data_IF_599876158911
#
_entry.id   IF_599876158911
#
_cell.length_a   1.000
_cell.length_b   1.000
_cell.length_c   1.000
_cell.angle_alpha   90.00
_cell.angle_beta   90.00
_cell.angle_gamma   90.00
#
_symmetry.space_group_name_H-M   'P 1'
#
loop_
_entity.id
_entity.type
_entity.pdbx_description
1 polymer ?
#
# COMPACT_ATOMS: atom_id res chain seq x y z
N UNK A 1 -26.82 -25.94 -18.43
CA UNK A 1 -25.05 -25.62 -17.46
C UNK A 1 -25.74 -25.31 -16.15
N UNK A 2 -24.99 -26.21 -15.05
CA UNK A 2 -25.63 -26.90 -13.89
C UNK A 2 -25.55 -25.33 -12.98
N UNK A 3 -26.51 -25.43 -11.75
CA UNK A 3 -26.55 -24.48 -11.45
C UNK A 3 -25.38 -23.60 -10.55
N UNK A 4 -24.95 -24.77 -10.14
CA UNK A 4 -22.90 -24.96 -9.37
C UNK A 4 -22.36 -24.13 -10.25
N UNK A 5 -22.59 -24.28 -11.64
CA UNK A 5 -21.84 -23.95 -12.63
C UNK A 5 -22.33 -21.96 -12.84
N UNK A 6 -23.65 -21.49 -12.57
CA UNK A 6 -23.79 -20.26 -12.72
C UNK A 6 -23.45 -19.54 -11.88
N UNK A 7 -23.19 -20.13 -10.25
CA UNK A 7 -22.96 -19.56 -9.31
C UNK A 7 -21.53 -19.32 -9.64
N UNK A 8 -20.66 -19.80 -9.56
CA UNK A 8 -18.97 -19.48 -10.28
C UNK A 8 -18.74 -18.90 -11.55
N UNK A 9 -19.50 -18.60 -12.24
CA UNK A 9 -19.30 -17.30 -12.99
C UNK A 9 -20.08 -16.20 -12.67
N UNK A 10 -20.52 -15.92 -11.47
CA UNK A 10 -20.77 -14.50 -10.48
C UNK A 10 -19.56 -14.03 -9.78
N UNK A 11 -18.98 -15.66 -8.89
CA UNK A 11 -17.98 -15.54 -7.91
C UNK A 11 -17.22 -14.01 -8.69
N UNK A 12 -16.57 -15.23 -9.71
CA UNK A 12 -14.71 -14.13 -9.93
C UNK A 12 -15.28 -12.80 -10.82
N UNK A 13 -16.31 -12.31 -11.23
CA UNK A 13 -16.27 -11.33 -11.24
C UNK A 13 -16.90 -10.05 -10.35
N UNK A 14 -17.71 -10.93 -9.04
CA UNK A 14 -17.86 -9.70 -7.94
C UNK A 14 -16.42 -9.83 -7.11
N UNK A 15 -15.70 -11.00 -7.11
CA UNK A 15 -14.43 -10.73 -6.24
C UNK A 15 -13.58 -9.08 -7.03
N UNK A 16 -13.54 -9.54 -8.43
CA UNK A 16 -12.52 -8.24 -9.24
C UNK A 16 -13.51 -7.23 -8.93
N UNK A 17 -14.27 -7.08 -8.44
CA UNK A 17 -15.52 -6.05 -9.19
C UNK A 17 -14.83 -5.61 -7.31
N UNK A 18 -14.26 -5.93 -6.18
CA UNK A 18 -14.47 -5.55 -5.10
C UNK A 18 -13.12 -5.23 -4.87
N UNK A 19 -12.04 -6.10 -5.55
CA UNK A 19 -10.48 -5.60 -5.36
C UNK A 19 -10.26 -4.68 -6.87
N UNK A 20 -10.97 -4.30 -7.29
CA UNK A 20 -11.07 -3.59 -8.24
C UNK A 20 -11.24 -1.92 -7.84
N UNK A 21 -12.53 -2.22 -7.18
CA UNK A 21 -13.24 -0.93 -6.13
C UNK A 21 -12.20 -0.27 -4.59
N UNK A 22 -11.59 -1.67 -4.44
CA UNK A 22 -10.67 -1.43 -3.13
C UNK A 22 -9.67 -0.62 -4.15
N UNK A 23 -8.76 -1.23 -4.68
CA UNK A 23 -7.51 -0.48 -5.52
C UNK A 23 -8.02 1.08 -6.47
N UNK A 24 -9.56 1.69 -6.89
CA UNK A 24 -9.46 2.45 -6.92
C UNK A 24 -9.64 3.34 -5.86
N UNK A 25 -10.58 3.15 -4.91
CA UNK A 25 -10.66 3.96 -3.75
C UNK A 25 -8.99 4.33 -3.18
N UNK A 26 -7.80 3.22 -2.90
CA UNK A 26 -6.87 3.51 -2.63
C UNK A 26 -6.28 4.55 -3.08
N UNK A 27 -5.98 4.42 -4.81
CA UNK A 27 -5.14 5.07 -6.02
C UNK A 27 -6.11 7.01 -5.68
N UNK A 28 -7.21 6.62 -5.48
CA UNK A 28 -8.15 8.24 -5.61
C UNK A 28 -7.80 8.26 -4.21
N UNK A 29 -7.80 8.10 -3.08
CA UNK A 29 -7.05 8.87 -1.91
C UNK A 29 -5.54 9.08 -1.68
N UNK A 30 -5.02 8.47 -2.76
CA UNK A 30 -3.51 8.84 -2.77
C UNK A 30 -3.06 9.60 -3.50
N UNK A 31 -4.21 10.29 -4.60
CA UNK A 31 -4.14 11.19 -5.92
C UNK A 31 -4.41 12.41 -5.06
N UNK A 32 -5.81 12.48 -4.13
CA UNK A 32 -6.62 13.53 -3.66
C UNK A 32 -6.67 14.26 -2.62
N UNK A 33 -6.13 13.07 -1.41
CA UNK A 33 -5.84 13.54 0.35
C UNK A 33 -4.15 13.27 -0.11
N UNK A 34 -3.76 14.69 1.19
CA UNK A 34 -2.27 15.02 1.06
C UNK A 34 -2.45 14.39 2.32
N UNK A 35 -3.51 15.23 3.45
CA UNK A 35 -3.23 14.30 4.60
C UNK A 35 -4.70 14.02 5.30
N UNK A 36 -4.42 13.27 6.32
CA UNK A 36 -6.37 12.67 6.87
C UNK A 36 -5.64 12.61 8.56
N UNK A 37 -7.07 12.99 9.48
CA UNK A 37 -6.57 12.89 10.86
C UNK A 37 -6.71 11.44 11.14
N UNK A 38 -5.62 10.71 12.16
CA UNK A 38 -5.50 9.09 12.44
C UNK A 38 -6.53 8.91 13.10
N UNK A 39 -7.30 10.07 13.86
CA UNK A 39 -8.55 9.46 15.00
C UNK A 39 -10.03 8.41 14.38
N UNK A 40 -10.33 7.75 15.44
CA UNK A 40 -11.47 7.20 15.51
C UNK A 40 -11.68 6.07 14.17
N UNK A 41 -10.58 5.21 14.22
CA UNK A 41 -10.52 3.88 13.55
C UNK A 41 -11.18 2.65 14.33
N UNK A 42 -10.93 2.74 15.72
CA UNK A 42 -11.69 1.51 16.32
C UNK A 42 -13.23 0.79 16.36
N UNK A 43 -13.88 2.73 16.63
CA UNK A 43 -15.34 2.19 16.14
C UNK A 43 -15.99 1.72 14.59
N UNK A 44 -15.08 2.01 13.77
CA UNK A 44 -15.25 1.29 12.02
C UNK A 44 -14.70 -0.04 12.12
N UNK A 45 -14.55 -0.72 13.17
CA UNK A 45 -14.05 -2.14 13.10
C UNK A 45 -15.18 -3.22 13.20
N UNK A 46 -16.17 -3.04 13.50
CA UNK A 46 -17.75 -3.32 14.10
C UNK A 46 -18.07 -3.63 12.96
N UNK A 47 -18.36 -2.41 12.15
CA UNK A 47 -18.60 -2.01 10.66
C UNK A 47 -17.93 -2.71 9.53
N UNK A 48 -16.83 -2.35 10.11
CA UNK A 48 -16.24 -3.39 9.07
C UNK A 48 -16.06 -4.59 8.85
N UNK A 49 -16.19 -5.24 9.74
CA UNK A 49 -16.57 -6.83 10.35
C UNK A 49 -17.66 -7.56 9.92
N UNK A 50 -18.56 -6.73 9.75
CA UNK A 50 -20.25 -6.85 9.23
C UNK A 50 -20.27 -7.08 7.94
N UNK A 51 -19.85 -5.49 7.31
CA UNK A 51 -19.73 -5.53 5.63
C UNK A 51 -19.03 -6.67 5.22
N UNK A 52 -17.52 -7.26 6.07
CA UNK A 52 -16.61 -7.85 5.16
C UNK A 52 -17.20 -9.84 5.61
N UNK A 53 -18.39 -10.33 6.68
CA UNK A 53 -18.48 -10.95 6.90
C UNK A 53 -18.74 -11.96 6.11
N UNK A 54 -19.72 -11.69 4.60
CA UNK A 54 -20.49 -12.73 3.93
C UNK A 54 -19.24 -13.18 2.44
N UNK A 55 -18.14 -12.29 2.51
CA UNK A 55 -16.90 -12.34 1.68
C UNK A 55 -16.23 -13.31 2.69
N UNK A 56 -16.21 -13.16 3.77
CA UNK A 56 -15.19 -14.00 4.18
C UNK A 56 -15.64 -15.45 4.87
N UNK A 57 -17.06 -15.44 5.16
CA UNK A 57 -17.40 -16.98 5.09
C UNK A 57 -17.59 -17.55 3.46
N UNK A 58 -17.85 -16.90 2.90
CA UNK A 58 -17.67 -17.50 0.98
C UNK A 58 -16.03 -18.21 1.08
N UNK A 59 -15.19 -16.94 1.73
CA UNK A 59 -13.49 -17.52 0.92
C UNK A 59 -13.46 -18.43 2.13
N UNK A 60 -13.65 -18.48 3.00
CA UNK A 60 -13.16 -19.77 3.76
C UNK A 60 -13.72 -21.11 3.59
N UNK A 61 -14.90 -21.30 3.20
CA UNK A 61 -15.69 -22.51 2.80
C UNK A 61 -15.16 -22.52 1.54
N UNK A 62 -14.94 -21.61 0.78
CA UNK A 62 -14.50 -22.25 -0.74
C UNK A 62 -12.99 -22.45 -0.76
N UNK A 63 -12.25 -22.38 0.06
CA UNK A 63 -10.70 -22.48 0.54
C UNK A 63 -10.75 -23.92 0.96
N UNK A 64 -11.71 -24.19 1.71
CA UNK A 64 -11.61 -25.26 2.75
C UNK A 64 -11.89 -26.62 1.65
N UNK A 65 -13.06 -26.15 0.98
CA UNK A 65 -13.85 -27.53 -0.06
C UNK A 65 -12.94 -27.46 -0.77
N UNK A 66 -11.99 -26.07 -1.44
CA UNK A 66 -10.94 -27.32 -2.87
C UNK A 66 -10.34 -27.63 -2.21
N UNK A 67 -9.57 -27.03 -0.77
CA UNK A 67 -8.05 -27.95 -1.04
C UNK A 67 -8.81 -29.03 0.41
N UNK A 68 -10.01 -29.63 0.55
CA UNK A 68 -10.47 -30.67 1.05
C UNK A 68 -9.73 -30.95 2.38
N UNK A 69 -9.60 -29.56 2.77
CA UNK A 69 -9.17 -29.13 4.51
C UNK A 69 -9.91 -30.00 5.41
N UNK A 70 -9.06 -30.17 7.24
CA UNK A 70 -9.91 -30.75 8.29
C UNK A 70 -10.78 -29.42 8.70
N UNK A 71 -11.48 -29.58 9.72
CA UNK A 71 -12.10 -28.77 10.23
C UNK A 71 -11.23 -27.38 10.82
N UNK A 72 -10.00 -27.98 11.47
CA UNK A 72 -8.94 -26.44 11.44
C UNK A 72 -8.52 -26.14 10.43
N UNK A 73 -8.24 -26.38 9.08
CA UNK A 73 -7.79 -25.70 7.79
C UNK A 73 -9.50 -24.69 7.73
N UNK A 74 -10.27 -25.00 7.87
CA UNK A 74 -11.44 -23.86 7.92
C UNK A 74 -11.40 -23.04 9.04
N UNK A 75 -10.80 -23.20 9.87
CA UNK A 75 -10.68 -22.08 11.00
C UNK A 75 -9.39 -21.06 10.44
N UNK A 76 -8.54 -21.91 10.05
CA UNK A 76 -7.23 -21.13 9.62
C UNK A 76 -7.43 -20.28 8.50
N UNK A 77 -8.22 -20.62 7.42
CA UNK A 77 -8.96 -19.47 6.21
C UNK A 77 -9.60 -18.50 6.80
N UNK A 78 -10.58 -19.00 7.95
CA UNK A 78 -11.49 -17.91 8.14
C UNK A 78 -10.64 -16.90 9.13
N UNK A 79 -9.67 -17.19 10.03
CA UNK A 79 -8.92 -15.95 10.45
C UNK A 79 -8.34 -15.04 9.20
N UNK A 80 -7.55 -15.67 8.35
CA UNK A 80 -6.82 -15.36 7.17
C UNK A 80 -8.20 -14.45 6.30
N UNK A 81 -8.95 -14.63 5.98
CA UNK A 81 -9.91 -14.13 5.57
C UNK A 81 -10.19 -12.97 6.19
N UNK A 82 -10.41 -13.34 7.85
CA UNK A 82 -11.30 -12.39 8.50
C UNK A 82 -10.38 -10.82 8.61
N UNK A 83 -9.19 -11.13 9.04
CA UNK A 83 -8.19 -9.84 9.22
C UNK A 83 -8.22 -9.31 7.64
N UNK A 84 -8.14 -10.14 6.59
CA UNK A 84 -7.84 -9.45 5.33
C UNK A 84 -8.80 -8.42 4.86
N UNK A 85 -10.40 -9.31 5.48
CA UNK A 85 -11.63 -8.55 4.57
C UNK A 85 -11.40 -7.38 5.58
N UNK A 86 -11.42 -7.20 7.22
CA UNK A 86 -11.46 -6.76 7.98
C UNK A 86 -10.56 -5.22 7.37
N UNK A 87 -9.58 -5.15 7.17
CA UNK A 87 -8.67 -4.51 6.97
C UNK A 87 -8.66 -4.19 5.33
N UNK A 88 -9.27 -4.44 4.76
CA UNK A 88 -9.81 -4.07 3.02
C UNK A 88 -11.05 -3.26 3.33
N UNK A 89 -12.15 -3.60 3.95
CA UNK A 89 -12.91 -3.03 4.03
C UNK A 89 -13.53 -1.50 5.18
N UNK A 90 -12.71 -2.08 5.90
CA UNK A 90 -12.31 -0.77 7.04
C UNK A 90 -11.50 0.71 5.95
N UNK A 91 -10.51 0.31 5.31
CA UNK A 91 -9.99 1.40 4.55
C UNK A 91 -11.20 1.67 3.74
N UNK A 92 -11.82 0.96 2.98
CA UNK A 92 -12.56 1.63 1.83
C UNK A 92 -13.62 2.41 2.34
N UNK A 93 -14.39 1.91 3.69
CA UNK A 93 -15.33 2.60 4.40
C UNK A 93 -14.93 4.31 4.77
N UNK A 94 -13.49 3.83 5.13
CA UNK A 94 -12.82 5.57 5.81
C UNK A 94 -12.51 6.12 4.75
N UNK A 95 -11.76 5.80 3.64
CA UNK A 95 -11.26 6.91 2.01
C UNK A 95 -12.30 6.95 1.30
N UNK A 96 -13.26 5.82 1.71
CA UNK A 96 -14.45 6.17 0.26
C UNK A 96 -15.35 7.20 0.72
N UNK A 97 -15.65 7.10 2.04
CA UNK A 97 -16.35 8.78 2.59
C UNK A 97 -15.69 9.65 2.55
N UNK A 98 -14.04 10.01 2.98
CA UNK A 98 -13.52 10.70 3.00
C UNK A 98 -13.18 11.31 1.74
N UNK A 99 -13.33 10.75 0.48
CA UNK A 99 -13.04 10.92 -1.21
C UNK A 99 -14.75 11.75 -1.14
N UNK A 100 -15.63 10.90 -0.53
CA UNK A 100 -17.04 10.87 -1.07
C UNK A 100 -17.28 12.73 -0.79
N UNK A 101 -16.89 13.17 0.32
CA UNK A 101 -17.23 14.51 1.39
C UNK A 101 -16.30 15.55 0.51
N UNK A 102 -15.39 14.99 0.19
CA UNK A 102 -13.80 16.32 -1.21
C UNK A 102 -14.85 16.25 -2.12
N UNK A 103 -15.79 15.42 -2.79
CA UNK A 103 -16.14 15.64 -3.82
C UNK A 103 -17.43 16.66 -3.64
N UNK A 104 -18.33 16.35 -2.26
CA UNK A 104 -19.47 17.23 -2.11
C UNK A 104 -19.22 18.09 -1.46
N UNK A 105 -18.55 18.06 -0.56
CA UNK A 105 -18.42 19.63 0.39
C UNK A 105 -17.35 20.58 -0.30
N UNK A 106 -17.43 21.63 0.19
CA UNK A 106 -16.60 22.66 -0.21
C UNK A 106 -15.52 22.99 0.90
N UNK A 107 -14.56 23.21 0.51
CA UNK A 107 -12.95 22.96 1.21
C UNK A 107 -12.39 24.51 1.71
N UNK A 108 -12.48 24.37 2.22
CA UNK A 108 -12.15 26.12 2.86
C UNK A 108 -10.63 26.35 3.00
N UNK A 109 -9.45 27.25 2.20
CA UNK A 109 -8.40 27.98 2.57
C UNK A 109 -7.65 27.95 3.83
N UNK A 110 -6.85 28.35 4.04
CA UNK A 110 -6.40 28.32 5.61
C UNK A 110 -4.93 28.01 5.82
N UNK A 111 -4.79 29.45 5.97
CA UNK A 111 -3.06 29.34 6.75
C UNK A 111 -3.12 28.94 7.95
N UNK A 112 -2.86 27.77 8.20
CA UNK A 112 -2.04 26.97 9.54
C UNK A 112 -0.80 27.46 10.16
N UNK A 113 -0.51 27.11 11.46
CA UNK A 113 0.89 27.19 11.71
C UNK A 113 1.33 26.01 12.54
N UNK A 114 2.10 25.46 11.98
CA UNK A 114 3.14 24.08 12.10
C UNK A 114 3.44 24.32 13.56
N UNK A 115 2.94 23.08 14.09
CA UNK A 115 3.90 23.15 15.89
C UNK A 115 4.70 22.37 15.26
N UNK A 116 4.49 21.07 14.20
CA UNK A 116 5.21 20.22 14.79
C UNK A 116 5.19 19.18 13.55
N UNK A 117 6.32 18.39 13.01
CA UNK A 117 6.70 17.33 11.98
C UNK A 117 7.50 16.47 12.35
N UNK A 118 7.07 15.27 12.90
CA UNK A 118 7.28 13.66 13.35
C UNK A 118 7.68 12.73 11.92
N UNK A 119 8.71 12.04 12.07
CA UNK A 119 8.68 11.20 11.04
C UNK A 119 7.79 9.87 12.10
N UNK A 120 7.33 9.42 11.43
CA UNK A 120 6.73 8.01 12.41
C UNK A 120 6.89 6.91 11.81
N UNK A 121 7.77 5.97 12.36
CA UNK A 121 8.08 4.83 12.23
C UNK A 121 7.59 3.83 12.47
N UNK A 122 6.30 3.27 11.86
CA UNK A 122 5.73 2.18 13.01
C UNK A 122 6.24 0.57 12.10
N UNK A 123 7.29 0.70 13.87
CA UNK A 123 7.23 -1.03 14.17
C UNK A 123 6.71 -1.99 14.00
N UNK A 124 5.38 -1.69 14.19
CA UNK A 124 4.96 -2.61 14.03
C UNK A 124 3.62 -3.09 12.75
N UNK A 125 3.33 -2.06 11.84
CA UNK A 125 2.33 -1.82 10.90
C UNK A 125 3.43 -1.39 9.49
N UNK A 126 4.87 -1.64 9.55
CA UNK A 126 5.86 -1.28 8.75
C UNK A 126 5.09 -0.12 7.85
N UNK A 127 4.23 0.81 8.18
CA UNK A 127 3.73 1.87 7.43
C UNK A 127 4.81 3.68 7.73
N UNK A 128 5.98 3.60 6.95
CA UNK A 128 6.44 5.41 6.95
C UNK A 128 5.14 6.37 6.54
N UNK A 129 4.76 7.22 7.82
CA UNK A 129 3.96 8.09 7.34
C UNK A 129 4.65 9.54 7.71
N UNK A 130 3.83 10.60 7.83
CA UNK A 130 4.77 11.83 8.58
C UNK A 130 3.63 12.21 9.72
N UNK A 131 4.03 12.41 11.04
CA UNK A 131 2.70 13.14 11.72
C UNK A 131 2.59 14.86 11.41
N UNK A 132 1.87 15.80 11.14
CA UNK A 132 1.96 16.75 11.17
C UNK A 132 0.85 17.64 12.24
N UNK A 133 1.47 17.87 12.95
CA UNK A 133 0.46 18.55 13.77
C UNK A 133 0.34 19.89 13.98
N UNK A 134 -0.69 20.99 13.45
CA UNK A 134 -0.81 22.29 13.32
C UNK A 134 -1.76 22.30 14.20
N UNK A 135 -1.78 24.25 14.14
CA UNK A 135 -2.96 24.88 15.23
C UNK A 135 -3.92 24.98 14.72
N UNK A 136 -5.15 24.61 14.79
CA UNK A 136 -6.38 25.44 13.86
C UNK A 136 -7.11 25.24 15.24
N UNK A 137 -7.99 26.78 14.59
CA UNK A 137 -8.55 27.46 15.65
C UNK A 137 -7.89 27.48 16.94
N UNK A 138 -7.01 27.32 17.35
CA UNK A 138 -6.05 27.42 18.29
C UNK A 138 -6.06 26.40 19.21
N UNK A 139 -6.60 25.37 18.41
CA UNK A 139 -6.37 23.70 18.89
C UNK A 139 -5.29 22.76 17.84
N UNK A 140 -4.23 22.01 18.62
CA UNK A 140 -3.42 21.47 17.37
C UNK A 140 -4.26 20.04 17.32
N UNK A 141 -3.92 19.63 16.05
CA UNK A 141 -4.53 18.52 15.12
C UNK A 141 -3.40 18.17 14.46
N UNK A 142 -3.36 16.95 15.07
CA UNK A 142 -2.35 16.07 14.28
C UNK A 142 -2.75 15.29 13.16
N UNK A 143 -2.26 15.07 12.19
CA UNK A 143 -3.03 14.47 10.66
C UNK A 143 -1.58 13.49 10.25
N UNK A 144 -2.04 12.71 9.61
CA UNK A 144 -1.30 11.55 8.98
C UNK A 144 -0.90 11.80 7.62
N UNK A 145 0.40 12.81 7.11
CA UNK A 145 0.57 13.21 5.98
C UNK A 145 1.47 12.17 5.82
N UNK A 146 1.48 12.25 3.97
CA UNK A 146 2.69 11.06 2.86
C UNK A 146 4.11 11.10 3.52
N UNK A 147 4.37 9.66 3.66
CA UNK A 147 5.75 9.56 4.20
C UNK A 147 7.49 10.76 3.22
N UNK A 148 6.62 11.42 2.27
CA UNK A 148 7.56 12.35 2.13
C UNK A 148 7.54 13.39 2.24
N UNK A 149 6.10 13.97 3.16
CA UNK A 149 5.53 15.05 3.51
C UNK A 149 6.63 15.84 4.27
N UNK A 150 7.37 15.20 5.14
CA UNK A 150 8.28 15.52 6.22
C UNK A 150 9.49 15.85 5.49
N UNK A 151 10.14 16.12 4.01
CA UNK A 151 11.09 16.33 3.74
C UNK A 151 10.50 17.85 3.15
N UNK A 152 9.77 17.99 2.86
CA UNK A 152 9.05 19.38 2.04
C UNK A 152 8.49 20.22 3.44
N UNK A 153 7.97 19.94 4.77
CA UNK A 153 7.17 20.73 5.60
C UNK A 153 8.08 20.75 6.83
N UNK A 154 9.48 19.82 7.28
CA UNK A 154 10.46 20.36 8.36
C UNK A 154 10.52 21.23 8.44
N UNK A 155 10.67 22.10 7.54
CA UNK A 155 11.20 23.47 7.52
C UNK A 155 10.26 24.88 7.77
N UNK A 156 9.26 23.98 7.22
CA UNK A 156 7.91 25.27 7.30
C UNK A 156 7.64 25.54 8.69
N UNK A 157 7.16 26.93 8.79
CA UNK A 157 6.29 27.02 10.15
C UNK A 157 5.05 27.24 9.76
N UNK A 158 5.06 27.93 8.84
CA UNK A 158 3.11 28.14 8.49
C UNK A 158 2.76 27.55 6.60
N UNK A 159 1.67 26.95 6.41
CA UNK A 159 1.27 26.64 5.07
C UNK A 159 -0.03 27.04 5.03
N UNK A 160 -0.45 27.27 3.40
CA UNK A 160 -1.66 27.25 3.24
C UNK A 160 -2.13 26.03 3.15
N UNK A 161 -3.43 25.49 3.34
CA UNK A 161 -3.91 24.33 3.28
C UNK A 161 -5.13 24.32 2.93
N UNK A 162 -5.54 23.92 1.47
CA UNK A 162 -7.21 23.39 1.88
C UNK A 162 -7.68 22.66 2.51
N UNK A 163 -8.18 23.14 3.86
CA UNK A 163 -9.06 22.05 4.75
C UNK A 163 -10.37 21.89 4.68
N UNK A 164 -10.54 20.41 4.88
CA UNK A 164 -12.36 20.17 4.85
C UNK A 164 -12.66 19.13 6.30
N UNK A 165 -13.63 19.03 6.23
CA UNK A 165 -13.84 18.12 7.75
C UNK A 165 -15.32 17.24 7.38
N UNK A 166 -14.71 15.85 7.80
CA UNK A 166 -15.89 14.25 7.49
C UNK A 166 -16.22 13.89 8.75
N UNK A 167 -17.00 13.18 9.14
CA UNK A 167 -17.71 12.83 10.24
C UNK A 167 -16.63 11.60 10.59
N UNK A 168 -15.63 10.76 9.11
CA UNK A 168 -14.61 10.14 9.32
C UNK A 168 -13.15 10.85 9.92
N UNK A 169 -13.02 12.33 9.96
CA UNK A 169 -12.09 13.18 10.23
C UNK A 169 -12.15 14.09 9.84
N UNK A 170 -10.70 15.31 9.80
CA UNK A 170 -10.40 16.50 9.00
C UNK A 170 -9.64 15.48 8.40
N UNK A 171 -9.70 16.25 7.08
CA UNK A 171 -8.60 15.63 5.47
C UNK A 171 -8.00 17.60 5.18
N UNK A 172 -6.67 17.22 4.60
CA UNK A 172 -6.40 18.09 3.84
C UNK A 172 -6.10 17.75 2.21
N UNK A 173 -6.76 18.15 1.44
CA UNK A 173 -6.27 17.69 0.07
C UNK A 173 -5.24 18.64 -0.98
N UNK A 174 -5.12 19.90 -0.75
CA UNK A 174 -3.74 20.77 -0.85
C UNK A 174 -2.79 21.40 0.02
N UNK A 175 -1.47 21.33 -0.15
CA UNK A 175 -1.13 22.20 0.46
C UNK A 175 -0.14 22.96 -0.77
N UNK A 176 -0.35 24.33 -0.43
CA UNK A 176 0.29 25.40 -1.45
C UNK A 176 1.76 25.44 -1.47
N UNK A 177 2.34 24.19 -2.21
CA UNK A 177 3.53 24.60 -2.36
C UNK A 177 3.82 24.28 -3.73
N UNK A 178 5.25 24.68 -4.14
CA UNK A 178 5.70 24.33 -5.47
C UNK A 178 5.92 23.14 -5.98
N UNK A 179 5.39 22.64 -7.33
CA UNK A 179 5.22 21.59 -7.61
C UNK A 179 6.95 21.26 -7.78
N UNK A 180 7.89 22.04 -7.82
CA UNK A 180 9.42 21.51 -7.49
C UNK A 180 9.48 20.93 -6.26
N UNK A 181 9.31 21.89 -4.78
CA UNK A 181 9.35 21.22 -3.99
C UNK A 181 8.53 20.06 -3.28
N UNK A 182 7.53 19.51 -3.91
CA UNK A 182 6.73 18.35 -3.81
C UNK A 182 7.56 17.18 -4.58
N UNK A 183 7.99 17.40 -5.43
CA UNK A 183 9.31 16.49 -6.53
C UNK A 183 10.64 16.14 -5.89
N UNK A 184 10.98 17.43 -5.20
CA UNK A 184 11.92 17.07 -4.55
C UNK A 184 12.40 16.60 -3.27
N UNK A 185 11.14 16.43 -2.73
CA UNK A 185 11.18 15.67 -1.25
C UNK A 185 10.54 14.14 -1.63
N UNK A 186 9.99 13.82 -2.92
CA UNK A 186 9.61 12.80 -3.20
C UNK A 186 10.76 12.04 -3.81
N UNK A 187 11.94 12.81 -4.28
CA UNK A 187 13.42 12.06 -5.02
C UNK A 187 14.16 12.30 -2.97
N UNK A 188 14.09 13.11 -2.60
CA UNK A 188 14.56 13.00 -0.75
C UNK A 188 14.38 11.72 -0.34
N UNK A 189 12.79 11.58 -0.18
CA UNK A 189 12.01 10.40 0.01
C UNK A 189 12.36 8.81 -0.75
N UNK A 190 13.14 9.20 -1.88
CA UNK A 190 13.11 7.50 -2.05
C UNK A 190 14.79 7.49 -2.36
N UNK A 191 15.82 8.33 -2.37
CA UNK A 191 16.84 8.29 -1.86
C UNK A 191 16.68 7.39 -0.47
N UNK A 192 16.34 8.25 0.33
CA UNK A 192 16.37 7.52 2.07
C UNK A 192 15.09 6.12 2.47
N UNK A 193 14.42 5.85 1.14
CA UNK A 193 13.81 4.60 0.95
C UNK A 193 14.95 3.61 0.49
N UNK A 194 15.39 3.81 -0.38
CA UNK A 194 16.49 2.88 -1.15
C UNK A 194 17.41 2.51 -0.28
N UNK A 195 18.07 4.00 0.44
CA UNK A 195 19.24 3.91 1.34
C UNK A 195 18.96 2.99 2.81
N UNK A 196 17.20 2.60 3.32
CA UNK A 196 16.72 1.66 4.40
C UNK A 196 16.99 -0.04 3.92
N UNK A 197 16.46 0.20 2.18
CA UNK A 197 16.73 -1.02 1.49
C UNK A 197 17.75 -2.03 1.22
N UNK A 198 19.00 -1.28 1.45
CA UNK A 198 20.14 -1.73 1.30
C UNK A 198 20.62 -3.11 1.36
N UNK A 199 20.11 -3.26 2.74
CA UNK A 199 20.43 -4.69 3.40
C UNK A 199 19.18 -5.93 3.47
N UNK A 200 18.06 -5.25 2.53
CA UNK A 200 17.20 -6.53 1.77
C UNK A 200 17.92 -6.77 0.48
N UNK A 201 18.30 -5.63 -0.18
CA UNK A 201 18.84 -6.06 -1.71
C UNK A 201 19.86 -6.91 -1.06
N UNK A 202 20.87 -6.69 -0.21
CA UNK A 202 21.90 -8.11 0.48
C UNK A 202 21.64 -9.41 0.54
N UNK A 203 20.36 -9.65 1.50
CA UNK A 203 19.58 -10.36 1.53
C UNK A 203 18.70 -11.36 0.75
N UNK A 204 18.27 -10.94 -0.47
CA UNK A 204 17.73 -10.82 -1.78
C UNK A 204 19.18 -11.75 -2.45
N UNK A 205 20.47 -11.18 -2.47
CA UNK A 205 21.44 -11.10 -3.29
C UNK A 205 21.49 -12.27 -3.11
N UNK A 206 21.95 -12.51 -1.54
CA UNK A 206 22.50 -13.70 -1.01
C UNK A 206 21.65 -14.78 -0.64
N UNK A 207 20.15 -14.96 -1.10
CA UNK A 207 19.16 -16.00 -1.15
C UNK A 207 19.42 -16.64 -2.28
N UNK A 208 19.91 -15.51 -3.63
CA UNK A 208 19.78 -15.89 -4.64
C UNK A 208 21.44 -16.90 -5.14
N UNK A 209 22.29 -16.22 -4.65
CA UNK A 209 23.59 -16.80 -4.34
C UNK A 209 23.80 -18.20 -4.20
N UNK A 210 22.92 -18.42 -2.74
CA UNK A 210 22.88 -18.97 -2.09
C UNK A 210 21.97 -20.58 -2.39
N UNK A 211 20.76 -19.99 -3.52
CA UNK A 211 19.98 -21.02 -4.41
C UNK A 211 21.14 -21.57 -5.34
N UNK A 212 21.74 -20.61 -6.11
CA UNK A 212 23.00 -21.54 -7.14
C UNK A 212 23.31 -21.76 -6.38
N UNK A 213 24.23 -21.58 -5.60
CA UNK A 213 25.18 -22.40 -4.93
C UNK A 213 24.82 -23.64 -4.48
N UNK A 214 23.69 -24.35 -3.95
CA UNK A 214 22.27 -25.28 -3.44
C UNK A 214 22.35 -25.88 -4.94
N UNK A 215 21.93 -25.67 -5.98
CA UNK A 215 21.68 -25.94 -7.41
C UNK A 215 22.54 -26.50 -7.86
N UNK A 216 24.30 -26.31 -7.28
CA UNK A 216 25.22 -26.42 -7.86
C UNK A 216 25.75 -27.70 -7.29
N UNK A 217 25.81 -27.77 -6.00
CA UNK A 217 26.56 -28.37 -5.43
C UNK A 217 26.01 -29.47 -4.11
N UNK A 218 24.31 -29.18 -3.97
CA UNK A 218 23.80 -30.23 -3.04
C UNK A 218 22.60 -30.38 -4.00
N UNK A 219 22.37 -32.04 -3.80
CA UNK A 219 21.42 -32.59 -4.78
C UNK A 219 20.03 -32.71 -4.43
N UNK A 220 19.40 -32.39 -4.87
CA UNK A 220 17.56 -32.37 -4.46
C UNK A 220 17.58 -33.85 -3.96
N UNK A 221 18.10 -34.92 -3.85
CA UNK A 221 17.88 -35.86 -3.25
C UNK A 221 18.88 -36.78 -2.83
N UNK A 222 18.80 -37.54 -1.77
CA UNK A 222 20.08 -38.10 -0.98
C UNK A 222 19.89 -39.37 -1.90
N UNK A 223 21.46 -39.32 -2.27
CA UNK A 223 21.89 -40.57 -3.16
C UNK A 223 22.10 -40.47 -4.79
N UNK A 224 21.61 -39.18 -5.20
CA UNK A 224 21.75 -38.66 -6.74
C UNK A 224 22.91 -37.45 -6.46
N UNK A 225 23.47 -37.97 -8.16
CA UNK A 225 24.62 -36.94 -8.56
C UNK A 225 23.97 -35.28 -8.47
N UNK A 226 24.47 -34.24 -8.23
CA UNK A 226 23.68 -32.99 -8.21
C UNK A 226 23.54 -32.82 -9.66
N UNK A 227 21.84 -32.23 -9.95
CA UNK A 227 21.59 -32.27 -11.20
C UNK A 227 22.47 -31.13 -11.88
N UNK A 228 23.23 -30.83 -12.48
CA UNK A 228 24.11 -30.07 -13.15
C UNK A 228 23.30 -29.21 -13.74
N UNK A 229 22.97 -28.01 -13.73
CA UNK A 229 22.38 -26.49 -13.74
C UNK A 229 23.30 -25.96 -15.16
N UNK A 230 22.53 -26.80 -16.46
CA UNK A 230 24.06 -26.36 -17.65
C UNK A 230 24.14 -24.90 -17.72
N UNK A 231 25.29 -24.03 -18.17
CA UNK A 231 25.47 -22.83 -17.71
C UNK A 231 24.64 -21.71 -18.90
N UNK A 232 23.81 -22.73 -19.91
CA UNK A 232 23.51 -21.54 -20.33
C UNK A 232 22.02 -21.55 -19.43
N UNK A 233 21.54 -22.35 -18.72
CA UNK A 233 20.09 -22.28 -17.75
C UNK A 233 20.31 -20.95 -16.78
N UNK A 234 21.52 -21.04 -16.70
CA UNK A 234 22.17 -19.68 -15.38
C UNK A 234 22.27 -19.05 -15.95
N UNK A 235 22.94 -18.84 -16.83
CA UNK A 235 22.88 -17.49 -18.11
C UNK A 235 21.92 -16.88 -18.37
N UNK A 236 20.94 -17.95 -18.34
CA UNK A 236 18.89 -16.77 -19.19
C UNK A 236 18.46 -16.78 -17.63
N UNK A 237 18.61 -17.60 -16.62
CA UNK A 237 18.42 -16.82 -15.74
C UNK A 237 18.81 -15.81 -14.78
N UNK A 238 19.91 -15.50 -15.29
CA UNK A 238 20.56 -14.16 -14.86
C UNK A 238 20.28 -12.87 -15.84
N UNK A 239 19.98 -13.22 -16.87
CA UNK A 239 19.84 -12.48 -17.82
C UNK A 239 18.52 -11.90 -17.57
N UNK A 240 17.19 -13.05 -17.35
CA UNK A 240 15.72 -12.68 -17.44
C UNK A 240 16.16 -11.72 -16.23
N UNK A 241 16.52 -11.94 -15.11
CA UNK A 241 17.46 -10.80 -13.89
C UNK A 241 17.09 -9.38 -14.41
N UNK A 242 18.27 -9.86 -14.80
CA UNK A 242 18.81 -8.31 -15.33
C UNK A 242 17.53 -7.36 -16.46
N UNK A 243 17.09 -8.24 -17.37
CA UNK A 243 16.21 -7.59 -18.39
C UNK A 243 14.88 -7.19 -17.41
N UNK A 244 14.40 -7.98 -16.76
CA UNK A 244 13.18 -7.87 -15.87
C UNK A 244 13.60 -5.81 -14.91
N UNK A 245 15.23 -6.24 -14.28
CA UNK A 245 15.55 -5.06 -13.63
C UNK A 245 15.67 -3.89 -14.46
N UNK A 246 16.11 -3.80 -15.73
CA UNK A 246 16.07 -3.09 -16.50
C UNK A 246 14.54 -2.71 -17.12
N UNK A 247 13.40 -2.90 -17.50
CA UNK A 247 12.14 -2.82 -17.53
C UNK A 247 11.86 -2.17 -16.27
N UNK A 248 12.28 -2.53 -15.38
CA UNK A 248 11.61 -1.67 -13.91
C UNK A 248 11.92 -0.54 -13.75
N UNK A 249 13.40 -0.26 -14.25
CA UNK A 249 14.03 1.17 -14.39
C UNK A 249 13.66 2.06 -15.50
N UNK A 250 13.40 0.95 -16.60
CA UNK A 250 12.67 1.99 -17.89
C UNK A 250 11.22 2.32 -17.21
N UNK A 251 10.49 1.81 -17.36
CA UNK A 251 9.05 2.15 -17.13
C UNK A 251 9.08 3.43 -15.65
N UNK A 252 10.22 2.83 -14.78
CA UNK A 252 9.69 4.19 -13.49
C UNK A 252 10.51 5.53 -14.17
N UNK A 253 11.79 5.40 -15.46
CA UNK A 253 12.16 6.55 -15.53
C UNK A 253 10.76 7.08 -17.01
N UNK A 254 10.37 6.11 -17.34
CA UNK A 254 9.20 6.60 -18.34
C UNK A 254 8.14 6.99 -17.32
N UNK A 255 8.03 6.86 -15.70
CA UNK A 255 6.81 7.56 -15.63
C UNK A 255 7.38 9.02 -14.95
N UNK A 256 8.52 8.95 -14.72
CA UNK A 256 8.91 10.10 -14.53
C UNK A 256 9.06 11.01 -15.33
N UNK A 257 9.42 10.94 -16.96
CA UNK A 257 9.56 11.65 -17.93
C UNK A 257 8.22 11.97 -18.45
N UNK A 258 7.48 11.68 -18.56
CA UNK A 258 5.78 11.52 -19.14
C UNK A 258 4.86 12.06 -17.82
N UNK A 259 5.03 12.35 -16.18
CA UNK A 259 4.18 12.61 -15.47
C UNK A 259 5.11 13.94 -14.68
N UNK A 260 6.12 13.80 -14.46
CA UNK A 260 7.03 14.85 -13.75
C UNK A 260 7.89 15.35 -14.27
N UNK A 261 8.35 15.17 -15.78
CA UNK A 261 9.34 16.60 -16.56
C UNK A 261 8.87 17.26 -17.57
N UNK A 262 7.23 16.85 -18.10
CA UNK A 262 6.95 17.65 -19.10
C UNK A 262 5.53 18.38 -18.26
N UNK A 263 5.28 18.13 -17.02
CA UNK A 263 4.78 19.67 -16.26
C UNK A 263 5.44 20.58 -15.59
N UNK A 264 5.88 20.90 -17.11
CA UNK A 264 6.63 22.39 -16.70
C UNK A 264 5.28 23.48 -16.92
#
# INVERSE_FOLDING_TARGET
MNFKDRLRSIELPFIIAYFTLWILIYLSSRIVLEMAVDEKQSTMLIWAAIASFPLVIYGTLRAGFADKSKWHGFIGYYLMFSLFGIFMTQYMLIQGKLLYDVAVQNEVQRRVQIKEVKRVFSRRSGSNHTAVTFILDGKPITMKARAYAYFYLQDKKMIDINFGRSDMGDYVTNIALSSGDKAHARWLHLKDFVYRLKYIGLIILAMIIGGLIKARYFPAQPGKPPQKMGLWKMTAIIMAILITIVILLYIGLWVYVTFIANYR
#
